data_IF_425287100258
#
_entry.id   IF_425287100258
#
_cell.length_a   1.000
_cell.length_b   1.000
_cell.length_c   1.000
_cell.angle_alpha   90.00
_cell.angle_beta   90.00
_cell.angle_gamma   90.00
#
_symmetry.space_group_name_H-M   'P 1'
#
loop_
_entity.id
_entity.type
_entity.pdbx_description
1 polymer ?
#
# COMPACT_ATOMS: atom_id res chain seq x y z
N UNK A 1 37.25 24.53 12.12
CA UNK A 1 37.48 24.70 13.61
C UNK A 1 35.96 24.57 14.40
N UNK A 2 35.82 23.11 15.31
CA UNK A 2 35.82 23.26 16.23
C UNK A 2 35.17 23.85 16.81
N UNK A 3 34.07 22.61 17.65
CA UNK A 3 33.38 22.63 19.25
C UNK A 3 32.39 23.93 19.69
N UNK A 4 31.12 23.14 19.72
CA UNK A 4 30.50 22.48 20.76
C UNK A 4 29.65 23.13 21.98
N UNK A 5 28.82 22.73 22.33
CA UNK A 5 28.04 22.79 23.87
C UNK A 5 27.59 23.80 24.50
N UNK A 6 26.23 24.04 24.31
CA UNK A 6 25.71 24.56 25.40
C UNK A 6 24.59 23.74 26.18
N UNK A 7 25.04 23.69 28.14
CA UNK A 7 24.35 22.66 29.05
C UNK A 7 23.05 23.82 29.41
N UNK A 8 21.78 22.91 29.98
CA UNK A 8 21.35 23.63 30.92
C UNK A 8 21.69 23.95 31.91
N UNK A 9 20.78 24.70 32.64
CA UNK A 9 20.71 25.20 34.00
C UNK A 9 19.46 25.20 34.31
N UNK A 10 19.11 24.51 35.35
CA UNK A 10 17.88 24.65 35.92
C UNK A 10 17.65 25.24 37.59
N UNK A 11 16.49 26.19 37.26
CA UNK A 11 16.08 27.06 38.82
C UNK A 11 15.30 26.18 39.97
N UNK A 12 16.23 26.50 40.68
CA UNK A 12 14.91 26.41 42.14
C UNK A 12 14.74 27.37 43.34
N UNK A 13 13.76 27.13 43.66
CA UNK A 13 13.52 27.56 44.62
C UNK A 13 13.10 29.58 45.15
N UNK A 14 12.70 29.92 45.41
CA UNK A 14 11.43 29.64 46.68
C UNK A 14 10.41 30.78 47.53
N UNK A 15 9.31 30.55 47.61
CA UNK A 15 8.43 31.80 48.23
C UNK A 15 9.03 32.87 49.16
N UNK A 16 8.30 33.81 49.41
CA UNK A 16 7.47 34.72 50.27
C UNK A 16 6.62 35.70 49.16
N UNK A 17 5.42 36.88 49.61
CA UNK A 17 4.57 36.76 50.52
C UNK A 17 4.62 37.82 50.80
N UNK A 18 3.84 38.69 50.65
CA UNK A 18 2.83 40.61 50.80
C UNK A 18 1.90 40.53 50.18
N UNK A 19 0.84 40.69 50.70
CA UNK A 19 -0.75 41.38 50.38
C UNK A 19 -0.33 42.45 50.51
N UNK A 20 -0.95 43.87 49.33
CA UNK A 20 -1.95 44.78 49.81
C UNK A 20 -2.42 45.37 48.88
N UNK A 21 -3.57 46.10 49.38
CA UNK A 21 -5.18 46.24 48.24
C UNK A 21 -4.58 47.73 48.01
N UNK A 22 -6.19 48.10 47.02
CA UNK A 22 -6.00 49.39 45.66
C UNK A 22 -5.86 50.75 46.31
N UNK A 23 -5.72 51.77 45.46
CA UNK A 23 -5.74 52.60 45.16
C UNK A 23 -6.46 53.34 43.99
N UNK A 24 -7.37 53.83 43.55
CA UNK A 24 -7.56 54.61 42.04
C UNK A 24 -6.75 55.52 42.10
N UNK A 25 -6.23 55.89 40.80
CA UNK A 25 -6.42 57.08 40.02
C UNK A 25 -6.21 57.56 38.65
N UNK A 26 -7.38 58.03 38.15
CA UNK A 26 -7.74 58.49 37.22
C UNK A 26 -6.93 59.37 35.77
N UNK A 27 -6.61 58.96 34.95
CA UNK A 27 -5.96 60.07 33.69
C UNK A 27 -4.82 59.41 32.80
N UNK A 28 -5.04 59.73 31.84
CA UNK A 28 -5.90 60.36 31.05
C UNK A 28 -5.68 59.33 29.88
N UNK A 29 -7.13 59.41 28.80
CA UNK A 29 -7.52 58.74 27.72
C UNK A 29 -6.34 58.46 26.31
N UNK A 30 -5.67 57.21 26.24
CA UNK A 30 -5.23 56.85 25.44
C UNK A 30 -6.08 56.63 23.93
N UNK A 31 -6.03 57.61 22.83
CA UNK A 31 -6.17 57.35 21.51
C UNK A 31 -5.64 55.79 20.51
N UNK A 32 -6.07 55.05 20.45
CA UNK A 32 -5.68 53.99 19.27
C UNK A 32 -5.12 54.96 18.56
N UNK A 33 -3.84 54.83 17.70
CA UNK A 33 -3.15 55.72 16.37
C UNK A 33 -4.30 54.62 15.27
N UNK A 34 -4.89 55.61 14.65
CA UNK A 34 -5.10 55.00 12.83
C UNK A 34 -4.80 54.54 12.18
N UNK A 35 -4.70 53.06 11.62
CA UNK A 35 -5.11 52.17 11.07
C UNK A 35 -4.24 53.09 9.68
N UNK A 36 -3.10 53.14 9.22
CA UNK A 36 -2.65 53.49 7.39
C UNK A 36 -1.70 52.27 6.77
N UNK A 37 -2.59 51.62 5.53
CA UNK A 37 -1.77 50.64 4.86
C UNK A 37 -1.05 51.70 3.83
N UNK A 38 0.17 51.34 4.03
CA UNK A 38 1.01 51.25 2.83
C UNK A 38 0.09 51.21 1.51
N UNK A 39 0.76 51.96 -0.05
CA UNK A 39 0.52 51.74 -0.78
C UNK A 39 1.11 50.77 -1.73
N UNK A 40 0.33 49.55 -2.37
CA UNK A 40 1.02 48.95 -3.20
C UNK A 40 2.27 48.91 -4.15
N UNK A 41 3.35 48.53 -4.14
CA UNK A 41 4.87 48.90 -5.09
C UNK A 41 3.86 48.81 -6.40
N UNK A 42 4.43 49.91 -7.49
CA UNK A 42 4.58 50.36 -9.05
C UNK A 42 4.39 48.51 -10.03
N UNK A 43 3.10 48.73 -10.53
CA UNK A 43 2.86 47.77 -11.05
C UNK A 43 4.08 48.12 -12.57
N UNK A 44 4.98 47.19 -12.85
CA UNK A 44 5.47 47.63 -14.13
C UNK A 44 4.89 46.29 -15.02
N UNK A 45 4.80 47.75 -16.22
CA UNK A 45 4.36 47.13 -17.34
C UNK A 45 4.87 46.75 -17.93
N UNK A 46 4.74 45.03 -18.45
CA UNK A 46 5.67 44.24 -19.66
C UNK A 46 4.87 45.21 -21.12
N UNK A 47 5.28 46.13 -21.77
CA UNK A 47 4.44 46.45 -23.30
C UNK A 47 5.34 44.97 -23.85
N UNK A 48 4.53 43.87 -24.23
CA UNK A 48 4.95 42.90 -24.89
C UNK A 48 4.50 43.32 -26.66
N UNK A 49 5.34 43.80 -26.90
CA UNK A 49 5.30 44.24 -28.83
C UNK A 49 5.31 43.08 -29.12
N UNK A 50 4.01 42.73 -30.14
CA UNK A 50 3.92 41.78 -30.72
C UNK A 50 4.91 42.26 -32.57
N UNK A 51 5.57 41.29 -32.06
CA UNK A 51 5.97 41.25 -33.84
C UNK A 51 5.88 40.16 -34.27
N UNK A 52 5.46 39.76 -35.89
CA UNK A 52 5.37 38.96 -36.46
C UNK A 52 6.56 38.36 -36.83
N UNK A 53 6.55 36.80 -37.49
CA UNK A 53 8.04 36.21 -37.88
C UNK A 53 8.30 36.48 -38.94
N UNK A 54 9.45 36.76 -39.14
CA UNK A 54 10.01 36.79 -40.56
C UNK A 54 10.42 35.34 -41.35
N UNK A 55 9.77 35.75 -42.23
CA UNK A 55 9.98 34.49 -43.61
C UNK A 55 11.46 33.64 -43.55
N UNK A 56 10.97 32.63 -43.38
CA UNK A 56 12.14 31.42 -43.90
C UNK A 56 12.10 30.92 -45.28
N UNK A 57 12.18 30.38 -46.11
CA UNK A 57 12.62 29.97 -47.91
C UNK A 57 11.57 28.21 -47.72
N UNK A 58 11.49 27.80 -48.87
CA UNK A 58 10.87 26.59 -48.61
C UNK A 58 11.53 25.66 -48.98
N UNK A 59 11.70 24.69 -48.02
CA UNK A 59 12.28 23.53 -48.06
C UNK A 59 11.00 22.68 -48.90
N UNK A 60 11.37 22.05 -50.04
CA UNK A 60 11.07 20.85 -50.84
C UNK A 60 10.30 19.76 -50.37
N UNK A 61 9.32 19.54 -50.81
CA UNK A 61 8.11 18.07 -50.40
C UNK A 61 9.15 16.77 -50.60
N UNK A 62 9.77 15.88 -49.52
CA UNK A 62 9.88 14.93 -50.21
C UNK A 62 8.46 13.91 -49.57
N UNK A 63 8.10 12.76 -50.52
CA UNK A 63 7.15 11.78 -50.29
C UNK A 63 7.73 10.84 -49.01
N UNK A 64 6.80 10.31 -48.22
CA UNK A 64 6.99 9.51 -47.21
C UNK A 64 6.98 8.33 -48.29
N UNK A 65 8.32 7.42 -48.71
CA UNK A 65 7.91 6.13 -49.02
C UNK A 65 7.87 5.24 -47.87
N UNK A 66 6.36 4.27 -47.79
CA UNK A 66 6.18 2.94 -47.10
C UNK A 66 7.31 2.36 -47.09
N UNK A 67 7.75 2.03 -46.07
CA UNK A 67 8.40 0.69 -45.57
C UNK A 67 7.75 -0.67 -45.39
N UNK A 68 6.98 -1.08 -45.91
CA UNK A 68 6.78 -2.69 -46.13
C UNK A 68 7.57 -3.47 -45.33
N UNK A 69 7.79 -3.98 -44.05
CA UNK A 69 8.40 -5.07 -43.28
C UNK A 69 7.62 -6.41 -44.24
N UNK A 70 8.20 -6.84 -44.71
CA UNK A 70 7.68 -8.09 -45.13
C UNK A 70 8.34 -9.05 -44.24
N UNK A 71 7.30 -9.73 -43.27
CA UNK A 71 7.62 -11.16 -42.52
C UNK A 71 7.66 -12.21 -43.73
N UNK A 72 8.91 -12.51 -43.58
CA UNK A 72 9.07 -13.30 -44.41
C UNK A 72 8.70 -15.00 -44.03
N UNK A 73 7.09 -15.27 -44.24
CA UNK A 73 6.97 -16.44 -43.88
C UNK A 73 7.52 -17.79 -44.71
N UNK A 74 7.91 -18.78 -43.95
CA UNK A 74 8.31 -19.81 -44.44
C UNK A 74 7.30 -20.84 -45.27
N UNK A 75 7.30 -21.39 -45.75
CA UNK A 75 5.75 -22.56 -47.06
C UNK A 75 5.70 -23.55 -45.91
N UNK A 76 4.59 -24.10 -45.66
CA UNK A 76 4.45 -25.17 -45.05
C UNK A 76 4.64 -26.50 -45.52
N UNK A 77 5.28 -27.46 -44.79
CA UNK A 77 5.57 -29.01 -45.39
C UNK A 77 4.75 -29.25 -46.07
N UNK A 78 4.69 -30.19 -47.44
CA UNK A 78 3.74 -31.29 -48.15
C UNK A 78 3.70 -32.38 -47.29
N UNK A 79 2.69 -32.75 -47.14
CA UNK A 79 1.76 -34.58 -46.67
C UNK A 79 2.98 -35.25 -47.09
N UNK A 80 3.31 -36.35 -46.06
CA UNK A 80 3.79 -37.65 -46.41
C UNK A 80 5.01 -38.14 -46.23
N UNK A 81 5.82 -37.94 -45.88
CA UNK A 81 6.28 -39.26 -45.27
C UNK A 81 6.61 -39.76 -43.73
N UNK A 82 6.47 -41.06 -43.99
CA UNK A 82 6.23 -42.05 -42.44
C UNK A 82 7.77 -42.15 -42.00
N UNK A 83 8.08 -41.27 -40.65
CA UNK A 83 9.65 -42.05 -39.94
C UNK A 83 9.01 -42.57 -38.85
N UNK A 84 9.69 -43.77 -39.48
CA UNK A 84 9.97 -44.78 -37.92
C UNK A 84 11.10 -44.29 -37.23
N UNK A 85 10.76 -44.43 -35.42
CA UNK A 85 11.04 -44.23 -34.09
C UNK A 85 12.29 -45.11 -33.93
N UNK A 86 13.70 -45.29 -33.88
CA UNK A 86 14.21 -46.46 -33.06
C UNK A 86 13.89 -46.29 -31.59
N UNK A 87 13.82 -47.15 -30.81
CA UNK A 87 13.72 -47.61 -29.38
C UNK A 87 15.15 -48.30 -29.46
N UNK A 88 15.82 -47.55 -28.41
CA UNK A 88 17.42 -48.03 -27.35
C UNK A 88 16.91 -47.69 -25.94
N UNK A 89 16.86 -48.44 -25.32
CA UNK A 89 17.21 -49.82 -24.17
C UNK A 89 18.09 -48.88 -23.02
N UNK A 90 17.36 -49.51 -21.85
CA UNK A 90 17.30 -49.42 -20.70
C UNK A 90 18.57 -49.84 -20.53
N UNK A 91 19.69 -49.57 -19.35
CA UNK A 91 20.56 -50.64 -19.04
C UNK A 91 20.83 -50.13 -17.33
N UNK A 92 20.33 -51.07 -17.07
CA UNK A 92 20.65 -51.02 -15.34
C UNK A 92 21.78 -51.98 -15.11
N UNK A 93 23.06 -51.22 -14.05
CA UNK A 93 24.28 -52.26 -14.03
C UNK A 93 24.13 -52.03 -12.07
N UNK A 94 23.19 -53.07 -11.66
CA UNK A 94 23.89 -53.04 -9.96
C UNK A 94 25.20 -54.54 -10.08
N UNK A 95 26.49 -54.05 -9.01
CA UNK A 95 26.83 -54.77 -9.04
C UNK A 95 27.75 -54.30 -7.65
N UNK A 96 27.26 -55.05 -6.45
CA UNK A 96 27.98 -55.71 -5.04
C UNK A 96 29.39 -54.90 -4.78
N UNK A 97 29.12 -54.91 -3.26
CA UNK A 97 30.44 -54.64 -2.48
C UNK A 97 31.00 -56.00 -2.75
N UNK A 98 32.59 -56.02 -1.89
CA UNK A 98 32.57 -56.37 -0.74
C UNK A 98 33.35 -55.86 0.83
N UNK A 99 32.94 -56.13 1.78
CA UNK A 99 33.34 -55.57 3.26
C UNK A 99 34.62 -55.98 2.93
N UNK A 100 36.18 -55.29 3.47
CA UNK A 100 37.02 -55.58 4.06
C UNK A 100 36.93 -54.69 5.19
N UNK A 101 37.44 -55.12 6.69
CA UNK A 101 37.50 -54.80 8.18
C UNK A 101 39.27 -54.60 8.19
N UNK A 102 39.22 -53.73 9.24
CA UNK A 102 40.77 -53.67 10.46
C UNK A 102 41.33 -52.71 10.09
N UNK A 103 41.65 -51.49 11.41
CA UNK A 103 42.27 -51.30 11.53
C UNK A 103 43.20 -49.67 11.81
N UNK A 104 42.56 -48.46 12.32
CA UNK A 104 43.34 -47.71 12.83
C UNK A 104 44.51 -46.81 12.46
N UNK A 105 44.79 -45.65 12.03
CA UNK A 105 45.79 -44.56 12.23
C UNK A 105 45.33 -43.00 11.57
N UNK A 106 45.28 -42.05 12.46
CA UNK A 106 45.35 -41.04 12.85
C UNK A 106 45.48 -40.07 11.78
N UNK A 107 45.13 -39.07 11.37
CA UNK A 107 45.43 -37.47 11.31
C UNK A 107 45.34 -37.43 9.77
N UNK A 108 44.25 -36.22 9.79
CA UNK A 108 44.57 -35.34 8.36
C UNK A 108 43.41 -34.95 7.93
N UNK A 109 42.77 -33.59 8.47
CA UNK A 109 42.82 -32.45 8.02
C UNK A 109 41.58 -32.54 6.40
N UNK A 110 39.96 -33.03 6.48
CA UNK A 110 39.12 -32.49 5.68
C UNK A 110 38.89 -30.93 5.35
N UNK A 111 38.82 -31.01 3.97
CA UNK A 111 38.43 -29.51 3.34
C UNK A 111 37.63 -29.21 3.88
N UNK A 112 37.15 -27.59 3.65
CA UNK A 112 36.16 -27.28 4.39
C UNK A 112 34.86 -26.92 3.63
N UNK A 113 33.64 -27.02 3.68
CA UNK A 113 32.39 -26.98 3.61
C UNK A 113 31.94 -25.52 4.22
N UNK A 114 32.08 -24.51 4.03
CA UNK A 114 31.23 -23.53 4.25
C UNK A 114 30.59 -23.65 5.06
N UNK A 115 30.06 -24.62 5.77
CA UNK A 115 28.53 -23.97 6.83
C UNK A 115 28.70 -22.90 7.75
N UNK A 116 28.41 -21.60 7.22
CA UNK A 116 28.26 -20.26 7.94
C UNK A 116 27.55 -20.79 9.37
N UNK A 117 27.99 -20.87 10.44
CA UNK A 117 27.60 -21.36 11.91
C UNK A 117 26.46 -19.80 12.54
N UNK A 118 25.37 -19.88 12.49
CA UNK A 118 24.38 -18.97 12.90
C UNK A 118 25.50 -18.20 13.94
N UNK A 119 25.81 -16.83 13.30
CA UNK A 119 26.40 -15.69 14.45
C UNK A 119 25.89 -15.49 16.07
N UNK A 120 25.71 -16.55 16.84
CA UNK A 120 25.65 -15.97 17.97
C UNK A 120 25.96 -14.73 18.36
N UNK A 121 24.94 -13.57 18.63
CA UNK A 121 25.10 -12.25 18.15
C UNK A 121 26.52 -12.17 19.81
N UNK A 122 28.22 -11.92 19.31
CA UNK A 122 28.83 -11.47 20.54
C UNK A 122 28.72 -9.50 20.46
N UNK A 123 27.52 -9.45 21.25
CA UNK A 123 26.99 -7.99 21.36
C UNK A 123 25.96 -8.16 22.24
N UNK A 124 26.49 -8.03 23.91
CA UNK A 124 25.15 -8.06 24.79
C UNK A 124 24.23 -7.54 24.48
N UNK A 125 22.91 -8.44 24.20
CA UNK A 125 22.01 -7.48 25.00
C UNK A 125 21.21 -8.58 25.29
N UNK A 126 20.08 -7.66 26.81
CA UNK A 126 18.83 -8.47 27.40
C UNK A 126 17.82 -9.55 26.29
N UNK A 127 17.33 -10.42 26.53
CA UNK A 127 16.82 -11.51 26.26
C UNK A 127 15.46 -10.84 25.23
N UNK A 128 15.06 -10.15 25.42
CA UNK A 128 14.01 -9.15 25.22
C UNK A 128 13.72 -9.35 23.47
N UNK A 129 12.87 -10.62 22.83
CA UNK A 129 12.78 -10.66 21.54
C UNK A 129 11.95 -9.10 21.07
N UNK A 130 12.54 -8.71 19.92
CA UNK A 130 11.94 -7.32 19.15
C UNK A 130 10.50 -7.02 19.60
N UNK A 131 9.98 -5.82 19.63
CA UNK A 131 8.57 -5.74 19.18
C UNK A 131 8.03 -5.96 17.88
N UNK A 132 6.41 -6.49 17.88
CA UNK A 132 6.15 -6.90 16.76
C UNK A 132 6.60 -5.63 15.19
N UNK A 133 6.44 -6.06 14.77
CA UNK A 133 6.66 -5.26 13.03
C UNK A 133 8.19 -4.13 13.69
N UNK A 134 8.43 -4.27 14.54
CA UNK A 134 9.89 -3.69 14.62
C UNK A 134 11.07 -3.24 12.78
N UNK A 135 10.97 -4.32 12.04
CA UNK A 135 11.53 -4.44 11.10
C UNK A 135 10.89 -3.54 10.37
N UNK A 136 9.71 -3.46 10.43
CA UNK A 136 8.56 -2.16 9.42
C UNK A 136 9.14 -0.99 9.65
N UNK A 137 9.47 -0.93 10.95
CA UNK A 137 10.33 1.28 11.15
C UNK A 137 11.67 0.82 11.49
N UNK A 138 12.05 -0.40 11.53
CA UNK A 138 13.80 -0.31 11.75
C UNK A 138 14.04 -1.37 10.48
N UNK A 139 14.26 -1.21 8.96
CA UNK A 139 14.23 -2.06 8.09
C UNK A 139 15.96 -2.70 8.39
N UNK A 140 16.50 -3.72 7.94
CA UNK A 140 17.66 -4.80 7.83
C UNK A 140 18.77 -3.62 7.09
N UNK A 141 17.97 -3.49 5.78
CA UNK A 141 18.68 -2.28 4.97
C UNK A 141 18.13 -1.07 5.41
N UNK A 142 18.82 -0.01 6.52
CA UNK A 142 18.58 0.90 6.45
C UNK A 142 18.97 2.12 5.74
N UNK A 143 18.51 3.33 5.98
CA UNK A 143 19.04 4.14 5.17
C UNK A 143 20.53 4.77 5.55
N UNK A 144 20.79 4.57 6.90
CA UNK A 144 21.89 4.86 7.42
C UNK A 144 22.79 4.49 6.93
N UNK A 145 23.13 3.04 6.74
CA UNK A 145 23.95 2.35 5.97
C UNK A 145 24.14 2.54 4.46
N UNK A 146 23.45 3.70 3.85
CA UNK A 146 23.81 3.91 2.12
C UNK A 146 24.40 5.44 2.11
N UNK A 147 24.68 5.98 3.38
CA UNK A 147 25.32 7.25 3.31
C UNK A 147 26.43 7.36 2.68
N UNK A 148 27.14 6.12 2.26
CA UNK A 148 28.64 6.28 1.76
C UNK A 148 28.55 5.77 -0.29
N UNK A 149 26.93 5.39 -0.35
CA UNK A 149 26.78 5.47 -1.74
C UNK A 149 25.81 6.17 -2.30
N UNK A 150 26.54 7.29 -2.82
CA UNK A 150 25.97 8.52 -3.34
C UNK A 150 24.72 8.17 -4.28
N UNK A 151 23.28 8.48 -4.67
CA UNK A 151 22.60 8.71 -5.19
C UNK A 151 21.91 7.05 -5.55
N UNK A 152 22.51 5.96 -4.55
CA UNK A 152 22.30 4.64 -4.60
C UNK A 152 20.00 4.79 -4.27
N UNK A 153 19.63 4.11 -4.70
CA UNK A 153 17.90 3.75 -4.09
C UNK A 153 17.77 2.91 -4.62
N UNK A 154 16.83 1.63 -4.11
CA UNK A 154 16.13 0.52 -3.98
C UNK A 154 14.74 1.28 -4.95
N UNK A 155 14.59 2.46 -4.53
CA UNK A 155 13.24 2.93 -5.10
C UNK A 155 13.15 2.72 -6.13
N UNK A 156 11.86 2.33 -6.57
CA UNK A 156 11.24 2.57 -8.29
C UNK A 156 10.28 3.15 -8.69
N UNK A 157 10.02 3.75 -9.91
CA UNK A 157 8.63 4.05 -9.98
C UNK A 157 8.05 3.64 -11.68
N UNK A 158 7.63 3.12 -11.97
CA UNK A 158 7.02 3.03 -13.24
C UNK A 158 5.56 2.95 -13.65
N UNK A 159 4.84 2.87 -14.52
CA UNK A 159 3.70 3.26 -15.50
C UNK A 159 2.80 2.38 -14.54
N UNK A 160 3.20 1.13 -14.10
CA UNK A 160 2.21 0.58 -13.42
C UNK A 160 1.98 -0.31 -11.93
N UNK A 161 3.25 0.13 -11.65
CA UNK A 161 4.02 0.15 -10.21
C UNK A 161 4.86 0.74 -9.70
N UNK A 162 5.21 1.01 -8.44
CA UNK A 162 6.63 1.16 -7.80
C UNK A 162 6.63 0.33 -6.61
N UNK A 163 7.85 0.39 -6.31
CA UNK A 163 8.49 0.12 -5.08
C UNK A 163 9.76 1.07 -4.23
N UNK A 164 8.76 1.32 -3.28
CA UNK A 164 8.98 2.95 -2.48
C UNK A 164 9.84 2.36 -0.99
N UNK A 165 11.09 2.37 -0.74
CA UNK A 165 12.09 2.21 0.09
C UNK A 165 12.43 3.05 1.04
N UNK A 166 12.75 2.46 2.39
CA UNK A 166 12.86 3.05 3.63
C UNK A 166 13.70 4.59 3.56
N UNK A 167 14.86 4.71 2.37
CA UNK A 167 15.73 5.63 2.02
C UNK A 167 15.38 6.83 1.49
N UNK A 168 14.24 6.52 0.77
CA UNK A 168 13.10 7.42 -0.14
C UNK A 168 12.37 8.01 0.29
N UNK A 169 11.82 8.09 1.97
CA UNK A 169 10.44 8.15 2.53
C UNK A 169 11.00 10.13 2.60
N UNK A 170 9.97 10.44 2.51
CA UNK A 170 10.27 12.26 2.75
C UNK A 170 8.76 12.19 3.73
N UNK A 171 9.69 12.72 4.72
CA UNK A 171 9.10 13.30 6.12
C UNK A 171 8.64 14.91 5.56
N UNK A 172 7.55 15.00 6.14
CA UNK A 172 7.50 16.79 6.24
C UNK A 172 6.03 17.23 7.11
N UNK A 173 5.87 18.25 7.30
CA UNK A 173 5.15 18.03 9.08
C UNK A 173 3.35 17.75 8.45
N UNK A 174 2.76 17.04 8.82
CA UNK A 174 1.65 17.12 7.85
C UNK A 174 0.54 17.88 8.81
N UNK A 175 -0.28 18.75 7.18
CA UNK A 175 -1.21 19.86 7.13
C UNK A 175 -2.10 19.50 8.11
N UNK A 176 -2.40 20.38 9.50
CA UNK A 176 -3.44 20.71 10.43
C UNK A 176 -3.31 19.56 11.69
N UNK A 177 -2.37 18.70 11.41
CA UNK A 177 -1.89 17.66 12.42
C UNK A 177 -0.80 18.23 13.51
N UNK A 178 -1.21 18.26 14.54
CA UNK A 178 0.27 18.68 15.78
C UNK A 178 1.17 17.27 15.88
N UNK A 179 2.30 18.24 16.30
CA UNK A 179 3.49 17.56 16.65
C UNK A 179 3.80 15.85 15.96
N UNK A 180 2.86 16.13 14.15
CA UNK A 180 3.53 14.68 13.17
C UNK A 180 4.46 14.89 12.27
N UNK A 181 4.83 14.38 11.55
CA UNK A 181 5.47 14.13 10.67
C UNK A 181 4.71 13.20 9.58
N UNK A 182 4.81 13.76 8.37
CA UNK A 182 3.88 12.82 7.58
C UNK A 182 4.94 12.20 5.82
N UNK A 183 5.03 11.31 5.54
CA UNK A 183 5.26 10.65 3.99
C UNK A 183 4.46 9.70 3.76
N UNK A 184 4.05 10.79 2.58
CA UNK A 184 2.95 10.22 1.53
C UNK A 184 3.63 9.13 0.52
N UNK A 185 3.74 8.22 0.47
CA UNK A 185 3.91 6.97 -0.56
C UNK A 185 3.28 6.69 -1.81
N UNK A 186 1.75 6.60 -1.43
CA UNK A 186 0.98 6.70 -2.58
C UNK A 186 -0.06 7.61 -2.84
N UNK A 187 -0.17 8.17 -3.69
CA UNK A 187 -1.10 9.09 -3.99
C UNK A 187 -1.96 9.12 -5.44
N UNK A 188 -3.17 9.76 -5.44
CA UNK A 188 -3.75 9.84 -6.75
C UNK A 188 -3.07 10.34 -8.14
N UNK A 189 -1.76 11.44 -7.86
CA UNK A 189 -0.98 11.36 -8.76
C UNK A 189 -0.25 10.39 -9.54
N UNK A 190 0.04 9.48 -9.00
CA UNK A 190 0.16 8.12 -9.94
C UNK A 190 -0.58 7.05 -10.65
N UNK A 191 -1.83 7.60 -10.38
CA UNK A 191 -3.28 7.27 -10.88
C UNK A 191 -3.70 6.01 -9.96
N UNK A 192 -3.90 6.35 -8.59
CA UNK A 192 -4.89 5.50 -7.33
C UNK A 192 -5.63 5.92 -7.30
N UNK A 193 -6.89 5.65 -6.54
CA UNK A 193 -7.96 6.09 -5.86
C UNK A 193 -7.69 6.17 -4.58
N UNK A 194 -6.79 5.89 -4.09
CA UNK A 194 -6.25 6.40 -2.71
C UNK A 194 -5.14 6.85 -2.41
N UNK A 195 -4.69 7.59 -1.31
CA UNK A 195 -3.45 7.93 -0.10
C UNK A 195 -3.17 7.30 0.19
N UNK A 196 -2.17 6.76 0.83
CA UNK A 196 -1.58 6.03 1.78
C UNK A 196 0.20 6.52 1.83
N UNK A 197 -0.05 6.62 3.74
CA UNK A 197 1.15 7.70 4.05
C UNK A 197 1.65 6.99 5.44
N UNK A 198 2.99 7.51 5.56
CA UNK A 198 3.25 7.07 6.87
C UNK A 198 3.46 8.31 8.00
N UNK A 199 2.45 8.04 8.91
CA UNK A 199 3.07 9.50 9.86
C UNK A 199 3.39 9.07 11.06
N UNK A 200 4.57 9.97 11.58
CA UNK A 200 4.97 9.52 12.53
C UNK A 200 4.83 10.47 13.72
N UNK A 201 4.29 10.18 14.28
CA UNK A 201 3.40 10.67 16.25
C UNK A 201 4.31 11.10 16.55
N UNK A 202 4.68 12.06 17.22
CA UNK A 202 5.53 11.94 18.43
C UNK A 202 4.86 12.81 19.81
N UNK A 203 5.62 12.85 21.00
CA UNK A 203 4.53 12.59 22.35
C UNK A 203 3.82 14.31 22.39
N UNK A 204 2.76 14.00 22.51
CA UNK A 204 1.70 15.05 22.78
C UNK A 204 0.92 15.46 21.07
N UNK A 205 1.23 14.86 20.46
CA UNK A 205 0.67 14.61 19.03
C UNK A 205 -0.83 14.52 18.73
N UNK A 206 -1.71 14.97 17.87
CA UNK A 206 -2.44 15.36 17.33
C UNK A 206 -2.97 14.77 16.37
N UNK A 207 -3.92 14.01 15.73
CA UNK A 207 -4.81 14.06 13.93
C UNK A 207 -5.22 15.63 13.89
N UNK A 208 -5.71 15.55 12.08
CA UNK A 208 -6.61 16.68 11.55
C UNK A 208 -7.89 15.33 11.36
N UNK A 209 -8.74 16.29 11.01
CA UNK A 209 -9.59 15.48 9.86
C UNK A 209 -9.55 15.59 8.84
N UNK A 210 -9.86 14.35 8.00
CA UNK A 210 -9.57 13.94 6.62
C UNK A 210 -10.73 14.84 5.71
N UNK A 211 -10.68 15.39 4.94
CA UNK A 211 -11.57 16.04 3.80
C UNK A 211 -12.62 15.96 3.84
N UNK A 212 -13.55 16.60 3.09
CA UNK A 212 -15.07 16.03 3.38
C UNK A 212 -15.28 14.98 2.70
N UNK A 213 -15.77 13.78 2.68
CA UNK A 213 -16.17 12.84 1.81
C UNK A 213 -14.93 11.96 1.84
N UNK A 214 -14.21 11.79 2.43
CA UNK A 214 -13.20 10.78 2.67
C UNK A 214 -13.36 10.04 3.96
N UNK A 215 -12.94 8.98 3.56
CA UNK A 215 -12.98 7.72 4.59
C UNK A 215 -11.46 7.33 4.89
N UNK A 216 -11.31 6.90 5.40
CA UNK A 216 -9.73 6.68 6.78
C UNK A 216 -9.54 5.52 7.43
N UNK A 217 -8.90 5.00 7.16
CA UNK A 217 -8.21 3.91 7.43
C UNK A 217 -6.79 3.94 8.29
N UNK A 218 -6.70 4.06 9.41
CA UNK A 218 -5.52 3.85 10.59
C UNK A 218 -5.12 2.23 11.06
N UNK A 219 -3.68 2.25 10.86
CA UNK A 219 -3.31 0.93 11.13
C UNK A 219 -1.85 1.03 12.30
N UNK A 220 -1.59 0.39 13.21
CA UNK A 220 -0.70 0.75 14.17
C UNK A 220 0.79 0.07 14.36
N UNK A 221 1.33 0.71 13.65
CA UNK A 221 2.99 -0.10 13.13
C UNK A 221 3.29 -0.41 14.61
N UNK A 222 3.58 0.65 15.33
CA UNK A 222 4.67 1.27 16.44
C UNK A 222 3.79 2.32 17.43
N UNK A 223 3.88 1.73 18.89
CA UNK A 223 3.13 2.39 20.22
C UNK A 223 1.68 2.46 20.32
N UNK A 224 1.13 3.72 20.82
CA UNK A 224 0.01 3.57 20.90
C UNK A 224 -1.25 4.59 20.16
N UNK A 225 -1.51 4.31 20.13
CA UNK A 225 -2.46 5.92 19.99
C UNK A 225 -4.42 5.46 20.96
N UNK A 226 -5.17 6.89 20.99
CA UNK A 226 -6.16 6.80 22.02
C UNK A 226 -7.09 7.65 20.58
N UNK A 227 -7.91 6.67 19.98
CA UNK A 227 -9.27 7.20 19.26
C UNK A 227 -10.34 7.86 19.92
N UNK A 228 -10.66 9.00 19.47
CA UNK A 228 -12.26 9.84 20.28
C UNK A 228 -13.14 10.09 19.37
N UNK A 229 -14.69 9.32 19.44
CA UNK A 229 -15.53 9.89 18.58
C UNK A 229 -16.43 11.07 19.13
N UNK A 230 -17.20 11.53 18.22
CA UNK A 230 -17.49 12.67 18.48
C UNK A 230 -18.66 12.42 19.86
N UNK A 231 -19.13 11.59 19.76
CA UNK A 231 -20.10 10.79 20.59
C UNK A 231 -19.51 10.66 22.34
N UNK A 232 -18.14 11.03 22.62
CA UNK A 232 -17.64 10.94 23.52
C UNK A 232 -16.69 9.28 23.64
N UNK A 233 -17.30 8.39 22.98
CA UNK A 233 -16.40 6.88 23.27
C UNK A 233 -14.93 6.92 22.66
N UNK A 234 -14.58 6.36 23.36
CA UNK A 234 -12.61 6.42 22.91
C UNK A 234 -12.32 4.89 23.24
N UNK A 235 -11.32 4.51 22.50
CA UNK A 235 -10.51 3.18 22.01
C UNK A 235 -8.87 3.42 21.92
N UNK A 236 -8.35 2.71 22.95
CA UNK A 236 -6.97 2.38 22.61
C UNK A 236 -6.70 1.29 21.40
N UNK A 237 -5.91 1.90 20.81
CA UNK A 237 -5.35 1.12 19.89
C UNK A 237 -3.99 0.90 20.00
N UNK A 238 -3.42 0.03 20.17
CA UNK A 238 -2.15 -1.02 19.98
C UNK A 238 -1.19 -1.27 18.91
N UNK A 239 0.13 -1.53 19.15
CA UNK A 239 0.51 -2.12 17.90
C UNK A 239 -0.38 -3.07 17.20
N UNK A 240 -0.87 -3.29 16.08
CA UNK A 240 -1.43 -4.65 15.05
C UNK A 240 -3.56 -4.48 15.72
N UNK A 241 -3.13 -3.14 15.83
CA UNK A 241 -4.86 -2.94 15.78
C UNK A 241 -5.01 -1.66 14.83
N UNK A 242 -6.20 -1.40 14.41
CA UNK A 242 -6.71 -0.50 12.95
C UNK A 242 -8.19 -0.11 13.82
N UNK A 243 -8.15 1.15 12.73
CA UNK A 243 -9.45 1.85 12.88
C UNK A 243 -9.79 2.67 11.60
N UNK A 244 -10.98 1.58 11.51
CA UNK A 244 -11.88 2.37 9.69
C UNK A 244 -12.72 3.78 10.20
N UNK A 245 -12.76 4.53 9.76
CA UNK A 245 -13.49 5.79 10.04
C UNK A 245 -14.14 6.20 9.25
N UNK A 246 -15.69 5.85 8.89
CA UNK A 246 -16.66 6.31 7.24
C UNK A 246 -16.24 7.78 7.44
N UNK A 247 -16.78 8.14 6.20
CA UNK A 247 -16.38 9.45 5.39
C UNK A 247 -17.36 10.41 6.20
N UNK A 248 -16.89 11.73 6.63
CA UNK A 248 -17.24 13.02 7.50
C UNK A 248 -17.76 12.85 8.83
N UNK A 249 -17.08 11.45 9.28
CA UNK A 249 -17.09 10.97 11.05
C UNK A 249 -16.09 12.02 11.88
N UNK A 250 -17.17 12.31 12.85
CA UNK A 250 -15.91 13.07 13.18
C UNK A 250 -15.25 12.48 14.28
N UNK A 251 -13.81 12.43 14.62
CA UNK A 251 -13.00 11.84 15.25
C UNK A 251 -11.53 12.84 15.89
N UNK A 252 -10.95 12.33 16.80
CA UNK A 252 -9.57 12.88 17.03
C UNK A 252 -9.05 11.42 17.79
N UNK A 253 -7.25 11.57 17.31
CA UNK A 253 -6.52 10.48 16.91
C UNK A 253 -5.44 11.51 17.96
N UNK A 254 -5.15 10.77 19.13
CA UNK A 254 -3.98 11.55 19.73
C UNK A 254 -3.28 10.44 20.11
N UNK A 255 -1.71 10.95 20.65
CA UNK A 255 -0.58 9.76 21.17
C UNK A 255 0.24 10.09 21.68
N UNK A 256 0.22 10.44 23.20
CA UNK A 256 1.15 10.54 24.43
C UNK A 256 2.93 10.12 24.50
N UNK A 257 2.99 9.12 23.30
CA UNK A 257 4.29 8.74 23.08
C UNK A 257 4.69 8.55 21.51
N UNK A 258 5.95 8.21 21.39
CA UNK A 258 6.62 7.91 19.44
C UNK A 258 5.60 7.00 19.23
N UNK A 259 4.60 7.35 18.04
CA UNK A 259 3.76 6.02 17.48
C UNK A 259 4.21 6.46 15.77
N UNK A 260 4.18 5.11 15.40
CA UNK A 260 4.21 5.17 13.65
C UNK A 260 2.82 4.48 13.13
N UNK A 261 2.28 5.36 12.42
CA UNK A 261 0.65 4.67 11.74
C UNK A 261 1.06 4.70 10.21
N UNK A 262 0.54 3.23 9.67
CA UNK A 262 0.15 3.54 8.03
C UNK A 262 -1.42 4.06 8.10
N UNK A 263 -1.89 5.06 7.06
CA UNK A 263 -3.15 5.37 7.19
C UNK A 263 -3.50 5.79 5.81
N UNK A 264 -4.51 4.72 5.18
CA UNK A 264 -5.03 4.56 4.33
C UNK A 264 -6.11 5.82 3.91
N UNK A 265 -6.38 6.54 3.27
CA UNK A 265 -7.37 7.70 2.76
C UNK A 265 -8.22 7.62 1.59
N UNK A 266 -9.30 7.66 1.06
CA UNK A 266 -9.68 7.61 -0.07
C UNK A 266 -11.43 8.34 0.38
N UNK A 267 -11.48 8.88 -1.19
CA UNK A 267 -13.00 9.52 -1.63
C UNK A 267 -14.30 8.43 -1.60
N UNK A 268 -14.86 8.16 -0.40
CA UNK A 268 -15.90 7.18 -0.14
C UNK A 268 -17.08 7.30 -1.15
N UNK A 269 -17.23 6.18 -2.37
CA UNK A 269 -18.00 6.08 -3.13
C UNK A 269 -19.68 5.93 -2.72
N UNK A 270 -20.23 6.52 -2.45
CA UNK A 270 -21.68 6.42 -1.82
C UNK A 270 -22.69 5.54 -2.25
N UNK A 271 -23.27 4.94 -1.68
CA UNK A 271 -24.28 4.11 -2.54
C UNK A 271 -25.28 4.26 -1.33
N UNK A 272 -27.00 4.36 -2.12
CA UNK A 272 -28.02 5.06 -1.73
C UNK A 272 -28.06 3.27 -0.83
N UNK A 273 -28.72 4.21 0.55
CA UNK A 273 -29.36 3.39 1.62
C UNK A 273 -28.35 2.42 2.26
N UNK A 274 -27.01 2.79 2.12
CA UNK A 274 -25.77 1.87 2.45
C UNK A 274 -25.08 3.13 2.98
N UNK A 275 -24.46 2.67 4.64
CA UNK A 275 -23.69 3.45 5.29
C UNK A 275 -23.01 2.47 5.73
N UNK A 276 -21.68 2.55 5.77
CA UNK A 276 -20.29 2.02 6.51
C UNK A 276 -20.27 2.76 8.10
N UNK A 277 -20.28 1.72 8.81
CA UNK A 277 -20.11 2.18 10.53
C UNK A 277 -18.34 2.24 11.07
N UNK A 278 -18.26 2.84 11.82
CA UNK A 278 -16.83 2.65 12.42
C UNK A 278 -16.52 1.28 12.82
N UNK A 279 -15.44 0.95 12.55
CA UNK A 279 -14.99 -0.86 13.03
C UNK A 279 -13.67 -0.34 13.50
N UNK A 280 -13.46 -0.47 14.72
CA UNK A 280 -12.05 -0.81 15.36
C UNK A 280 -11.70 -2.42 15.64
N UNK A 281 -10.55 -2.97 15.31
CA UNK A 281 -10.49 -3.89 15.37
C UNK A 281 -8.61 -3.96 16.14
N UNK A 282 -8.45 -5.71 16.09
CA UNK A 282 -6.92 -6.24 15.97
C UNK A 282 -6.77 -7.61 15.25
N UNK A 283 -5.59 -7.08 14.30
CA UNK A 283 -5.29 -8.56 13.44
C UNK A 283 -5.63 -9.57 13.95
N UNK A 284 -4.84 -10.44 15.13
CA UNK A 284 -5.04 -11.34 15.92
C UNK A 284 -6.22 -11.98 15.97
N UNK A 285 -7.55 -10.91 16.06
CA UNK A 285 -8.79 -10.68 16.53
C UNK A 285 -9.66 -11.62 14.94
N UNK A 286 -9.09 -11.21 13.88
CA UNK A 286 -9.72 -11.74 12.68
C UNK A 286 -9.56 -13.17 12.62
N UNK A 287 -10.97 -13.64 11.88
CA UNK A 287 -10.51 -15.15 11.35
C UNK A 287 -9.88 -15.29 9.99
N UNK A 288 -9.28 -16.56 10.11
CA UNK A 288 -8.56 -17.00 9.19
C UNK A 288 -9.47 -17.54 8.46
N UNK A 289 -9.41 -17.30 6.63
CA UNK A 289 -9.79 -16.91 5.82
C UNK A 289 -9.73 -17.93 4.66
N UNK A 290 -10.55 -19.36 4.19
CA UNK A 290 -10.14 -20.05 3.31
C UNK A 290 -9.59 -19.57 2.01
N UNK A 291 -8.47 -19.72 1.54
CA UNK A 291 -7.71 -19.30 -0.09
C UNK A 291 -7.69 -20.59 -0.96
N UNK A 292 -9.04 -20.50 -1.58
CA UNK A 292 -8.92 -22.09 -2.44
C UNK A 292 -7.60 -21.75 -3.59
N UNK A 293 -6.91 -22.61 -3.55
CA UNK A 293 -5.79 -22.49 -4.76
C UNK A 293 -4.90 -22.42 -4.12
N UNK A 294 -4.33 -21.36 -3.36
CA UNK A 294 -3.97 -20.43 -2.57
C UNK A 294 -3.08 -21.70 -0.82
N UNK A 295 -2.28 -21.46 -0.86
CA UNK A 295 -1.30 -21.06 0.83
C UNK A 295 -1.30 -20.76 1.71
N UNK A 296 -1.23 -19.18 1.33
CA UNK A 296 -1.48 -18.24 2.45
C UNK A 296 -2.31 -18.36 3.68
N UNK A 297 -2.19 -17.83 4.95
CA UNK A 297 -2.78 -17.46 5.46
C UNK A 297 -3.42 -15.95 5.15
N UNK A 298 -5.44 -15.91 5.17
CA UNK A 298 -5.51 -14.29 4.66
C UNK A 298 -6.50 -14.33 5.61
N UNK A 299 -6.07 -12.87 6.29
CA UNK A 299 -7.46 -11.90 7.33
C UNK A 299 -7.77 -11.04 6.64
N UNK A 300 -9.20 -10.63 6.45
CA UNK A 300 -9.49 -9.05 6.09
C UNK A 300 -10.00 -8.35 7.48
N UNK A 301 -9.59 -6.95 7.41
CA UNK A 301 -10.08 -6.14 8.25
C UNK A 301 -11.53 -5.49 8.49
N UNK A 302 -12.02 -5.54 7.45
CA UNK A 302 -13.26 -4.67 6.96
C UNK A 302 -14.14 -5.87 6.86
N UNK A 303 -15.56 -5.84 7.28
CA UNK A 303 -16.58 -6.29 6.29
C UNK A 303 -16.45 -6.70 5.18
N UNK A 304 -16.79 -7.77 4.25
CA UNK A 304 -16.61 -7.82 3.19
C UNK A 304 -18.34 -7.58 1.94
N UNK A 305 -19.20 -6.30 3.18
CA UNK A 305 -20.45 -6.64 2.38
C UNK A 305 -20.32 -5.55 2.09
N UNK A 306 -21.59 -4.80 1.42
CA UNK A 306 -21.36 -3.80 0.56
C UNK A 306 -21.47 -2.05 0.63
N UNK A 307 -21.69 -1.64 1.56
CA UNK A 307 -21.09 -0.17 2.15
C UNK A 307 -19.50 -0.19 2.26
N UNK A 308 -18.64 -1.01 2.25
CA UNK A 308 -17.03 -1.20 2.00
C UNK A 308 -16.80 -0.94 0.51
N UNK A 309 -16.37 -0.46 0.33
CA UNK A 309 -15.78 0.22 -0.98
C UNK A 309 -14.11 -0.66 -1.54
N UNK A 310 -13.61 -0.66 -0.18
CA UNK A 310 -12.44 -0.97 -0.45
C UNK A 310 -12.15 -1.95 0.57
N UNK A 311 -10.91 -3.59 0.99
CA UNK A 311 -11.24 -3.62 2.08
C UNK A 311 -9.35 -3.66 2.02
N UNK A 312 -9.21 -3.95 3.44
CA UNK A 312 -7.27 -4.14 4.15
C UNK A 312 -7.21 -5.68 4.73
N UNK A 313 -6.50 -6.58 3.81
CA UNK A 313 -5.93 -8.16 4.00
C UNK A 313 -4.43 -7.88 4.74
N UNK A 314 -4.52 -8.61 5.80
CA UNK A 314 -3.31 -9.32 5.93
C UNK A 314 -2.76 -10.66 5.39
N UNK A 315 -1.93 -10.91 4.98
CA UNK A 315 -1.38 -12.26 3.84
C UNK A 315 0.07 -12.32 5.25
N UNK A 316 0.00 -14.13 5.44
CA UNK A 316 1.17 -14.67 5.73
C UNK A 316 1.44 -15.54 4.88
N UNK A 317 2.92 -15.65 4.77
CA UNK A 317 3.57 -16.41 3.78
C UNK A 317 5.03 -17.21 4.73
N UNK A 318 4.67 -18.60 4.87
CA UNK A 318 5.66 -18.90 5.17
C UNK A 318 7.03 -19.15 4.12
N UNK A 319 8.29 -19.37 4.68
CA UNK A 319 9.47 -19.57 3.80
C UNK A 319 9.31 -20.64 2.66
N UNK A 320 9.37 -20.15 1.81
CA UNK A 320 8.95 -21.06 0.38
C UNK A 320 7.60 -20.86 -0.06
N UNK A 321 6.53 -20.18 0.21
CA UNK A 321 5.35 -20.52 0.08
C UNK A 321 5.43 -19.14 -0.75
N UNK A 322 4.48 -19.48 -1.81
CA UNK A 322 4.31 -18.52 -2.98
C UNK A 322 2.95 -17.94 -3.82
N UNK A 323 2.94 -17.03 -4.42
CA UNK A 323 1.21 -17.27 -4.93
C UNK A 323 1.39 -18.65 -6.25
N UNK A 324 0.37 -19.25 -5.77
CA UNK A 324 0.34 -20.40 -7.33
C UNK A 324 -0.33 -19.63 -8.46
N UNK A 325 -1.55 -18.32 -8.21
CA UNK A 325 -2.11 -17.62 -9.55
C UNK A 325 -1.16 -16.57 -9.65
N UNK A 326 -1.00 -16.09 -11.16
CA UNK A 326 0.18 -14.68 -11.11
C UNK A 326 -1.17 -13.52 -11.84
N UNK A 327 -1.40 -13.14 -10.33
CA UNK A 327 -2.65 -12.30 -10.40
C UNK A 327 -2.39 -11.52 -11.74
N UNK A 328 -3.73 -11.13 -12.31
CA UNK A 328 -4.07 -9.97 -12.96
C UNK A 328 -5.79 -9.40 -13.33
N UNK A 329 -5.99 -8.13 -12.68
CA UNK A 329 -7.34 -8.17 -12.09
C UNK A 329 -7.22 -6.68 -12.35
N UNK A 330 -8.37 -5.76 -12.42
CA UNK A 330 -8.56 -4.49 -12.08
C UNK A 330 -8.86 -3.37 -10.77
N UNK A 331 -8.13 -4.47 -9.81
CA UNK A 331 -8.13 -4.11 -8.37
C UNK A 331 -6.76 -3.36 -8.30
N UNK A 332 -6.80 -2.87 -7.53
CA UNK A 332 -5.12 -1.71 -7.37
C UNK A 332 -4.80 -2.00 -5.81
N UNK A 333 -3.71 -1.86 -5.62
CA UNK A 333 -3.41 -2.28 -4.07
C UNK A 333 -2.12 -1.21 -3.98
N UNK A 334 -2.12 -0.84 -2.33
CA UNK A 334 -0.90 -0.27 -2.26
C UNK A 334 -0.65 -1.23 -0.75
N UNK A 335 0.21 -1.80 -0.47
CA UNK A 335 0.85 -2.50 0.33
C UNK A 335 2.47 -2.27 1.40
N UNK A 336 2.25 -2.44 2.52
CA UNK A 336 3.58 -2.40 3.21
C UNK A 336 3.74 -3.81 3.74
N UNK A 337 5.03 -4.13 3.60
CA UNK A 337 5.65 -4.86 4.27
C UNK A 337 5.79 -5.20 5.53
N UNK A 338 5.42 -6.10 6.58
CA UNK A 338 5.47 -5.97 8.04
C UNK A 338 6.01 -6.51 8.45
N UNK A 339 6.35 -7.59 8.08
CA UNK A 339 7.67 -8.54 8.31
C UNK A 339 8.27 -9.30 7.09
N UNK A 340 9.61 -9.96 7.67
CA UNK A 340 9.60 -10.71 6.51
C UNK A 340 10.21 -10.13 5.44
N UNK A 341 10.90 -11.05 4.41
CA UNK A 341 11.19 -10.47 3.04
C UNK A 341 11.28 -11.27 1.88
N UNK A 342 11.44 -11.10 0.69
CA UNK A 342 11.10 -12.47 -0.34
C UNK A 342 11.41 -11.55 -1.93
N UNK A 343 11.35 -11.96 -2.83
CA UNK A 343 11.00 -11.58 -4.32
C UNK A 343 9.63 -11.17 -4.89
N UNK A 344 9.12 -10.23 -4.73
CA UNK A 344 8.00 -9.69 -5.43
C UNK A 344 8.23 -9.29 -6.80
N UNK A 345 7.60 -9.92 -7.86
CA UNK A 345 7.33 -9.76 -9.22
C UNK A 345 6.10 -8.55 -9.76
N UNK A 346 6.27 -7.95 -10.48
CA UNK A 346 5.39 -7.03 -10.68
C UNK A 346 5.79 -6.48 -12.61
N UNK A 347 4.98 -7.03 -13.16
CA UNK A 347 4.98 -6.90 -14.85
C UNK A 347 6.04 -7.89 -15.00
N UNK A 348 7.30 -7.43 -15.65
CA UNK A 348 8.46 -8.19 -16.50
C UNK A 348 9.46 -8.03 -15.07
N UNK A 349 9.67 -7.28 -14.26
CA UNK A 349 10.63 -6.50 -13.04
C UNK A 349 10.39 -7.90 -11.73
N UNK A 350 11.49 -7.74 -11.42
CA UNK A 350 11.40 -8.81 -10.45
C UNK A 350 12.30 -8.15 -9.43
N UNK A 351 11.79 -7.94 -7.72
CA UNK A 351 12.48 -7.21 -6.77
C UNK A 351 12.28 -7.23 -5.40
N UNK A 352 13.90 -7.41 -5.06
CA UNK A 352 13.90 -8.48 -3.43
C UNK A 352 13.41 -7.30 -2.69
N UNK A 353 12.62 -7.46 -1.95
CA UNK A 353 11.82 -6.99 -0.57
C UNK A 353 12.16 -7.32 0.47
N UNK A 354 11.93 -6.47 1.51
CA UNK A 354 12.46 -6.46 2.80
C UNK A 354 11.42 -5.60 4.01
N UNK A 355 11.00 -6.17 4.84
CA UNK A 355 9.89 -5.51 5.73
C UNK A 355 9.98 -3.73 5.89
N UNK A 356 9.40 -3.14 5.64
CA UNK A 356 8.91 -1.40 5.54
C UNK A 356 9.46 -1.10 3.94
N UNK A 357 9.54 -1.93 3.26
CA UNK A 357 9.42 -1.91 1.92
C UNK A 357 7.85 -1.43 1.44
N UNK A 358 7.47 -0.76 0.86
CA UNK A 358 6.04 -0.08 0.17
C UNK A 358 6.09 -0.55 -1.37
N UNK A 359 4.97 -1.14 -1.68
CA UNK A 359 4.82 -1.87 -3.43
C UNK A 359 3.39 -0.85 -3.37
N UNK A 360 3.26 -0.38 -4.77
CA UNK A 360 1.76 0.36 -5.54
C UNK A 360 1.98 -0.61 -6.65
N UNK A 361 0.44 -1.10 -7.02
CA UNK A 361 0.37 -2.18 -8.05
C UNK A 361 -0.82 -1.36 -8.74
N UNK A 362 -1.08 -0.81 -9.99
CA UNK A 362 -1.92 -0.18 -10.48
C UNK A 362 -2.43 -1.36 -10.96
N UNK A 363 -3.80 -0.85 -11.14
CA UNK A 363 -4.88 -2.20 -11.71
C UNK A 363 -4.17 -3.14 -13.38
N UNK A 364 -4.37 -4.12 -13.15
CA UNK A 364 -3.78 -5.30 -14.82
C UNK A 364 -2.69 -5.43 -14.07
N UNK A 365 -1.59 -4.59 -13.14
CA UNK A 365 -0.30 -5.38 -13.39
C UNK A 365 -0.18 -6.18 -12.71
N UNK A 366 0.79 -7.58 -13.85
CA UNK A 366 0.74 -8.28 -13.60
C UNK A 366 1.75 -8.47 -12.26
N UNK A 367 0.93 -9.57 -10.91
CA UNK A 367 1.88 -9.57 -9.86
C UNK A 367 1.91 -10.95 -9.29
N UNK A 368 3.04 -11.05 -8.52
CA UNK A 368 3.36 -12.33 -7.72
C UNK A 368 4.55 -12.41 -6.75
N UNK A 369 4.53 -12.93 -5.44
CA UNK A 369 5.06 -13.13 -4.33
C UNK A 369 6.09 -14.85 -4.43
N UNK A 370 7.16 -14.45 -3.73
CA UNK A 370 7.67 -15.55 -3.23
C UNK A 370 8.47 -15.71 -1.75
N UNK A 371 7.78 -15.80 -0.96
CA UNK A 371 8.53 -15.84 0.47
C UNK A 371 9.69 -16.55 0.83
N UNK A 372 10.51 -15.20 1.43
CA UNK A 372 11.15 -16.10 2.61
C UNK A 372 11.30 -16.12 3.87
N UNK A 373 9.88 -16.32 4.73
CA UNK A 373 8.64 -15.70 5.75
C UNK A 373 8.47 -14.19 5.46
N UNK A 374 7.20 -13.79 5.72
CA UNK A 374 6.52 -12.64 4.78
C UNK A 374 5.42 -12.24 5.32
N UNK A 375 4.90 -11.00 5.94
CA UNK A 375 3.59 -10.67 6.48
C UNK A 375 3.92 -9.42 5.64
N UNK A 376 2.40 -9.23 4.82
CA UNK A 376 2.53 -7.67 4.78
C UNK A 376 0.74 -7.43 4.96
N UNK A 377 0.54 -6.15 4.92
CA UNK A 377 -0.85 -5.10 4.92
C UNK A 377 -0.87 -4.81 3.74
N UNK A 378 -2.23 -5.25 3.01
CA UNK A 378 -2.66 -4.77 1.42
C UNK A 378 -3.89 -3.99 1.17
N UNK A 379 -3.72 -3.07 0.98
CA UNK A 379 -5.48 -2.48 0.61
C UNK A 379 -5.77 -2.79 -0.62
N UNK A 380 -6.82 -3.49 -1.11
CA UNK A 380 -7.63 -3.73 -2.02
C UNK A 380 -8.90 -3.28 -2.35
N UNK A 381 -9.41 -2.50 -3.83
CA UNK A 381 -9.94 -2.49 -4.45
C UNK A 381 -11.03 -2.80 -5.33
N UNK A 382 -11.89 -4.11 -4.54
CA UNK A 382 -13.03 -4.62 -5.79
C UNK A 382 -13.30 -6.13 -5.91
N UNK A 383 -12.97 -6.45 -4.38
CA UNK A 383 -13.56 -8.06 -4.15
C UNK A 383 -15.24 -7.31 -3.70
N UNK A 384 -14.88 -6.48 -2.74
CA UNK A 384 -16.55 -6.11 -2.07
C UNK A 384 -17.46 -5.56 -3.20
N UNK A 385 -17.46 -5.10 -4.16
CA UNK A 385 -18.19 -4.63 -4.93
C UNK A 385 -18.84 -5.57 -6.24
N UNK A 386 -17.89 -6.78 -6.74
CA UNK A 386 -18.33 -7.59 -7.90
C UNK A 386 -18.96 -8.87 -7.36
N UNK A 387 -18.80 -9.33 -6.42
CA UNK A 387 -20.11 -10.58 -6.08
C UNK A 387 -21.16 -10.01 -6.03
N UNK A 388 -21.40 -9.06 -5.56
CA UNK A 388 -23.43 -8.80 -4.86
C UNK A 388 -23.44 -7.90 -6.44
N UNK A 389 -22.76 -6.83 -7.12
CA UNK A 389 -23.32 -6.52 -8.40
C UNK A 389 -23.61 -7.83 -9.56
N UNK A 390 -22.73 -8.39 -9.59
CA UNK A 390 -22.54 -9.92 -10.47
C UNK A 390 -24.21 -11.16 -9.41
N UNK A 391 -24.33 -11.01 -8.50
CA UNK A 391 -25.41 -11.74 -8.12
C UNK A 391 -26.44 -10.63 -7.74
N UNK A 392 -26.32 -9.54 -7.83
CA UNK A 392 -27.97 -8.53 -8.18
C UNK A 392 -28.48 -8.74 -9.68
N UNK A 393 -27.32 -9.24 -10.38
CA UNK A 393 -27.60 -9.14 -11.60
C UNK A 393 -27.63 -10.41 -12.36
N UNK A 394 -27.59 -11.24 -11.73
CA UNK A 394 -27.91 -12.70 -11.66
C UNK A 394 -30.04 -13.04 -11.31
N UNK A 395 -29.98 -12.33 -10.28
CA UNK A 395 -30.84 -12.68 -9.31
C UNK A 395 -32.05 -11.63 -10.07
N UNK A 396 -31.69 -10.65 -10.41
CA UNK A 396 -33.03 -9.44 -11.64
C UNK A 396 -32.74 -10.54 -13.07
N UNK A 397 -31.77 -11.11 -13.42
CA UNK A 397 -32.05 -12.20 -14.77
C UNK A 397 -33.20 -12.94 -14.25
N UNK A 398 -33.04 -13.73 -13.02
CA UNK A 398 -33.94 -14.93 -13.06
C UNK A 398 -34.93 -14.06 -12.25
N UNK A 399 -35.13 -12.74 -11.99
CA UNK A 399 -36.97 -12.51 -11.55
C UNK A 399 -37.21 -11.87 -12.92
N UNK A 400 -37.10 -11.73 -14.00
CA UNK A 400 -37.26 -11.11 -15.63
C UNK A 400 -37.43 -12.46 -16.37
N UNK A 401 -36.78 -13.80 -16.48
CA UNK A 401 -36.65 -14.69 -16.41
C UNK A 401 -38.39 -15.47 -15.80
N UNK A 402 -38.91 -15.18 -14.34
CA UNK A 402 -39.81 -15.97 -13.97
C UNK A 402 -40.85 -15.02 -14.16
N UNK A 403 -40.84 -13.20 -14.73
CA UNK A 403 -42.01 -12.89 -14.87
C UNK A 403 -42.08 -12.84 -16.17
N UNK A 404 -41.05 -13.03 -17.41
CA UNK A 404 -41.70 -13.45 -18.31
C UNK A 404 -42.55 -14.76 -18.77
N UNK A 405 -42.30 -15.61 -18.18
CA UNK A 405 -43.06 -17.18 -17.97
C UNK A 405 -44.40 -16.63 -17.46
N UNK A 406 -44.85 -15.83 -16.43
CA UNK A 406 -46.36 -16.02 -15.67
C UNK A 406 -46.84 -14.74 -16.43
N UNK A 407 -46.37 -14.13 -17.55
CA UNK A 407 -46.98 -12.26 -18.24
C UNK A 407 -47.92 -12.90 -19.30
N UNK A 408 -47.41 -14.45 -20.13
CA UNK A 408 -48.22 -14.98 -21.21
C UNK A 408 -49.07 -15.81 -21.16
N UNK A 409 -50.07 -16.15 -19.83
CA UNK A 409 -50.87 -16.93 -19.67
C UNK A 409 -52.44 -16.41 -19.57
N UNK A 410 -52.66 -14.99 -20.18
CA UNK A 410 -53.81 -14.52 -20.43
C UNK A 410 -53.97 -13.11 -21.61
N UNK A 411 -53.99 -14.08 -22.81
CA UNK A 411 -55.18 -13.40 -23.69
C UNK A 411 -55.05 -14.12 -24.46
N UNK A 412 -56.70 -14.79 -24.38
CA UNK A 412 -57.16 -15.69 -25.12
C UNK A 412 -58.74 -14.94 -25.63
N UNK A 413 -58.85 -14.48 -26.63
CA UNK A 413 -59.96 -13.78 -27.47
C UNK A 413 -60.17 -14.23 -28.81
N UNK A 414 -61.38 -14.57 -29.36
CA UNK A 414 -61.44 -15.85 -30.63
C UNK A 414 -61.61 -14.99 -32.17
N UNK A 415 -60.74 -15.05 -32.82
CA UNK A 415 -61.03 -14.91 -34.41
C UNK A 415 -61.76 -16.08 -35.30
N UNK A 416 -62.91 -15.84 -35.34
CA UNK A 416 -63.68 -16.93 -36.29
C UNK A 416 -63.86 -16.66 -37.86
N UNK A 417 -63.67 -17.47 -38.62
CA UNK A 417 -64.12 -17.85 -40.04
C UNK A 417 -63.63 -16.97 -41.05
N UNK A 418 -62.75 -17.43 -42.16
CA UNK A 418 -63.81 -17.38 -43.35
C UNK A 418 -61.89 -17.52 -44.55
N UNK A 419 -62.47 -18.57 -45.02
CA UNK A 419 -62.11 -18.90 -46.81
C UNK A 419 -61.18 -18.31 -47.50
N UNK A 420 -59.97 -18.98 -48.08
CA UNK A 420 -60.23 -20.11 -48.90
C UNK A 420 -59.24 -20.02 -50.18
N UNK A 421 -58.19 -20.82 -50.54
CA UNK A 421 -57.39 -20.76 -51.43
C UNK A 421 -56.46 -19.96 -51.77
N UNK A 422 -54.89 -20.63 -52.70
CA UNK A 422 -54.59 -21.91 -53.16
C UNK A 422 -53.48 -22.07 -52.63
#
# INVERSE_FOLDING_TARGET
MINREWREQRWRGSRAGGQWHPSHQVGPTYQPPSTSVPPPPPRIHSTLSLLSPATAPPKKKKKPRHREHAARLLPPPAPGEKMMLPRLLLLVVASALPLASVAAGAVGVGEGFCSAEPSAASGGCSGVRPPLYWKATNPTLAPAHLQDLPGFTRSVYKRDHALITPESHVFSPLPDWINTLGAYLISPAIGAHFTMYLAKMHDGSKSALPPKGVERLIFVLQGSILLSEESGNTHTLLVDSYAYLPANMKHSVISDEVTTLVIFERRYTTIEGYHPDLIVGSTDKQPLLETPGEVFELRKLLPTSLPYDFNIHIMDFQPGEYLNVKEVHYNQHGLLLLEGQGIYRLGDSWYPVQSGDTIWMAPFVPQWLVSVNIVFIIHGIGFCRQLITVALLFQSIKYVATCRTSMFGYLKMPFKNGNELL
#
